data_IF_669570452893
#
_entry.id   IF_669570452893
#
_cell.length_a   1.000
_cell.length_b   1.000
_cell.length_c   1.000
_cell.angle_alpha   90.00
_cell.angle_beta   90.00
_cell.angle_gamma   90.00
#
_symmetry.space_group_name_H-M   'P 1'
#
loop_
_entity.id
_entity.type
_entity.pdbx_description
1 polymer ?
#
# COMPACT_ATOMS: atom_id res chain seq x y z
N UNK A 1 -13.38 0.04 16.20
CA UNK A 1 -12.94 0.47 15.13
C UNK A 1 -13.56 2.27 15.67
N UNK A 2 -12.68 3.48 15.29
CA UNK A 2 -13.12 4.99 15.63
C UNK A 2 -13.26 5.46 14.82
N UNK A 3 -14.77 6.48 14.72
CA UNK A 3 -15.41 7.72 14.09
C UNK A 3 -14.06 7.69 12.87
N UNK A 4 -12.97 8.11 13.03
CA UNK A 4 -11.46 8.82 12.15
C UNK A 4 -11.24 7.68 11.40
N UNK A 5 -11.66 6.20 11.91
CA UNK A 5 -11.02 5.57 10.40
C UNK A 5 -12.01 5.25 9.39
N UNK A 6 -13.36 5.56 9.82
CA UNK A 6 -14.76 5.58 8.59
C UNK A 6 -14.19 6.42 8.32
N UNK A 7 -14.67 8.11 8.47
CA UNK A 7 -14.32 9.01 8.30
C UNK A 7 -12.91 9.53 7.19
N UNK A 8 -11.76 9.06 7.64
CA UNK A 8 -10.59 9.37 6.94
C UNK A 8 -10.05 8.05 5.92
N UNK A 9 -10.41 6.78 6.23
CA UNK A 9 -9.96 5.70 5.28
C UNK A 9 -9.94 6.17 3.88
N UNK A 10 -11.72 6.54 3.44
CA UNK A 10 -11.22 7.13 2.06
C UNK A 10 -10.43 7.97 1.65
N UNK A 11 -10.07 8.62 2.31
CA UNK A 11 -9.18 9.51 1.51
C UNK A 11 -7.76 8.57 1.35
N UNK A 12 -7.21 8.05 2.33
CA UNK A 12 -5.93 6.87 1.77
C UNK A 12 -6.42 5.65 0.73
N UNK A 13 -7.59 5.71 0.85
CA UNK A 13 -8.20 4.78 -0.54
C UNK A 13 -7.99 5.45 -1.70
N UNK A 14 -8.65 6.50 -1.51
CA UNK A 14 -7.78 7.45 -2.63
C UNK A 14 -6.89 8.03 -3.25
N UNK A 15 -5.93 7.76 -2.16
CA UNK A 15 -4.74 8.52 -2.27
C UNK A 15 -3.50 7.02 -3.01
N UNK A 16 -4.06 6.22 -2.25
CA UNK A 16 -3.47 4.50 -2.99
C UNK A 16 -3.90 4.18 -4.37
N UNK A 17 -5.40 4.46 -4.76
CA UNK A 17 -6.13 4.34 -5.91
C UNK A 17 -6.05 5.09 -6.84
N UNK A 18 -6.04 6.03 -6.57
CA UNK A 18 -5.68 7.28 -7.69
C UNK A 18 -6.87 7.56 -8.27
N UNK A 19 -6.61 7.42 -10.02
CA UNK A 19 -7.71 7.51 -11.14
C UNK A 19 -8.56 5.82 -10.60
N UNK A 20 -8.03 5.30 -10.13
CA UNK A 20 -8.67 3.32 -10.13
C UNK A 20 -9.84 4.13 -8.79
N UNK A 21 -10.05 4.72 -8.50
CA UNK A 21 -10.87 5.18 -7.42
C UNK A 21 -12.15 5.29 -7.74
N UNK A 22 -12.53 5.36 -9.17
CA UNK A 22 -13.41 5.80 -9.77
C UNK A 22 -14.13 4.43 -9.98
N UNK A 23 -13.23 3.52 -10.02
CA UNK A 23 -14.07 2.09 -9.75
C UNK A 23 -15.34 2.16 -9.07
N UNK A 24 -14.92 2.13 -7.01
CA UNK A 24 -16.25 1.99 -6.63
C UNK A 24 -16.38 2.57 -6.07
N UNK A 25 -16.71 4.27 -6.80
CA UNK A 25 -17.32 5.31 -6.71
C UNK A 25 -18.64 5.36 -7.50
N UNK A 26 -18.04 4.49 -8.97
CA UNK A 26 -19.35 4.31 -9.97
C UNK A 26 -20.50 3.46 -9.46
N UNK A 27 -19.57 2.02 -9.05
CA UNK A 27 -20.11 0.97 -8.35
C UNK A 27 -20.66 1.48 -7.37
N UNK A 28 -20.68 2.07 -6.43
CA UNK A 28 -21.32 2.84 -5.42
C UNK A 28 -22.53 3.72 -5.97
N UNK A 29 -22.16 4.37 -6.51
CA UNK A 29 -23.43 5.28 -7.65
C UNK A 29 -24.52 4.56 -8.19
N UNK A 30 -24.20 3.43 -8.93
CA UNK A 30 -25.00 3.05 -9.51
C UNK A 30 -26.08 1.86 -8.60
N UNK A 31 -25.24 1.36 -7.26
CA UNK A 31 -25.95 1.05 -6.51
C UNK A 31 -27.10 1.62 -5.55
N UNK A 32 -26.89 2.56 -5.54
CA UNK A 32 -27.44 3.93 -4.66
C UNK A 32 -29.11 4.18 -5.61
N UNK A 33 -28.36 4.46 -7.20
CA UNK A 33 -29.66 4.59 -8.00
C UNK A 33 -30.53 3.68 -8.12
N UNK A 34 -30.13 1.82 -8.10
CA UNK A 34 -30.76 0.99 -8.08
C UNK A 34 -31.67 1.38 -6.31
N UNK A 35 -30.96 1.69 -5.34
CA UNK A 35 -31.61 1.78 -3.96
C UNK A 35 -32.75 2.98 -3.75
N UNK A 36 -33.02 3.60 -4.71
CA UNK A 36 -34.31 4.49 -4.59
C UNK A 36 -35.63 3.65 -5.24
N UNK A 37 -35.14 2.51 -5.62
CA UNK A 37 -36.20 1.40 -6.12
C UNK A 37 -37.29 1.42 -4.86
N UNK A 38 -38.43 1.21 -5.31
CA UNK A 38 -39.74 0.95 -3.87
C UNK A 38 -39.18 -0.85 -3.40
N UNK A 39 -38.93 -0.18 -1.85
CA UNK A 39 -38.33 -1.38 -1.13
C UNK A 39 -38.86 -2.56 -1.62
N UNK A 40 -40.13 -3.10 -1.87
CA UNK A 40 -41.11 -4.49 -2.21
C UNK A 40 -40.64 -4.80 -3.76
N UNK A 41 -39.94 -3.91 -4.66
CA UNK A 41 -39.50 -4.35 -5.78
C UNK A 41 -38.09 -5.66 -6.25
N UNK A 42 -38.69 -6.41 -7.08
CA UNK A 42 -37.64 -7.43 -7.39
C UNK A 42 -36.11 -6.65 -7.59
N UNK A 43 -35.74 -5.85 -7.72
CA UNK A 43 -34.58 -4.52 -8.40
C UNK A 43 -34.41 -4.24 -6.94
N UNK A 44 -34.65 -3.62 -6.04
CA UNK A 44 -34.38 -3.53 -4.39
C UNK A 44 -33.88 -4.52 -3.10
N UNK A 45 -34.18 -5.84 -3.92
CA UNK A 45 -34.43 -7.08 -3.07
C UNK A 45 -33.07 -7.97 -3.49
N UNK A 46 -32.51 -7.50 -5.35
CA UNK A 46 -31.70 -8.04 -5.72
C UNK A 46 -30.61 -7.54 -5.17
N UNK A 47 -30.29 -6.03 -5.14
CA UNK A 47 -29.29 -5.05 -4.61
C UNK A 47 -29.00 -5.09 -3.09
N UNK A 48 -30.09 -5.48 -2.90
CA UNK A 48 -30.07 -5.54 -1.10
C UNK A 48 -28.96 -7.11 -0.79
N UNK A 49 -29.16 -8.09 -1.50
CA UNK A 49 -28.95 -9.29 -1.21
C UNK A 49 -26.94 -9.68 -2.23
N UNK A 50 -27.27 -8.67 -3.23
CA UNK A 50 -26.18 -8.41 -3.79
C UNK A 50 -24.69 -7.79 -2.83
N UNK A 51 -25.22 -7.12 -2.13
CA UNK A 51 -24.84 -5.89 -1.20
C UNK A 51 -24.00 -6.88 -0.33
N UNK A 52 -25.18 -7.92 0.30
CA UNK A 52 -24.66 -8.98 1.45
C UNK A 52 -23.70 -10.09 0.74
N UNK A 53 -23.64 -10.52 -0.53
CA UNK A 53 -22.88 -11.18 -0.90
C UNK A 53 -21.44 -11.03 -1.05
N UNK A 54 -21.55 -9.20 -1.25
CA UNK A 54 -20.18 -8.86 -2.01
C UNK A 54 -19.50 -8.65 -0.85
N UNK A 55 -20.18 -8.09 0.17
CA UNK A 55 -19.68 -7.83 1.64
C UNK A 55 -18.54 -8.86 2.00
N UNK A 56 -19.56 -10.40 2.59
CA UNK A 56 -19.07 -11.80 2.97
C UNK A 56 -18.16 -12.17 1.64
N UNK A 57 -18.25 -11.96 0.86
CA UNK A 57 -17.25 -12.56 -0.37
C UNK A 57 -16.35 -11.82 -0.03
N UNK A 58 -16.24 -10.76 -0.10
CA UNK A 58 -14.93 -9.87 -0.32
C UNK A 58 -14.26 -10.24 1.45
N UNK A 59 -15.12 -10.42 2.36
CA UNK A 59 -14.61 -10.43 3.84
C UNK A 59 -13.52 -12.00 3.40
N UNK A 60 -14.42 -12.56 2.85
CA UNK A 60 -13.60 -14.01 3.00
C UNK A 60 -12.36 -13.73 1.70
N UNK A 61 -12.30 -13.68 0.82
CA UNK A 61 -11.46 -13.91 0.18
C UNK A 61 -10.36 -12.73 0.56
N UNK A 62 -10.59 -11.65 0.88
CA UNK A 62 -9.34 -11.15 2.47
C UNK A 62 -8.50 -11.87 2.85
N UNK A 63 -9.67 -13.14 3.60
CA UNK A 63 -9.37 -14.01 4.75
C UNK A 63 -8.27 -14.97 3.88
N UNK A 64 -8.50 -15.32 2.70
CA UNK A 64 -7.76 -16.53 2.10
C UNK A 64 -6.94 -15.50 0.99
N UNK A 65 -6.73 -14.47 0.65
CA UNK A 65 -5.74 -13.23 0.83
C UNK A 65 -4.49 -13.38 1.56
N UNK A 66 -4.79 -12.79 2.48
CA UNK A 66 -4.41 -13.31 3.75
C UNK A 66 -3.32 -13.78 4.18
N UNK A 67 -4.01 -15.35 4.52
CA UNK A 67 -3.35 -17.01 4.97
C UNK A 67 -2.84 -17.01 3.20
N UNK A 68 -2.77 -16.58 2.44
CA UNK A 68 -1.95 -16.99 1.01
C UNK A 68 -0.80 -16.54 1.10
N UNK A 69 -0.90 -14.80 1.52
CA UNK A 69 0.72 -14.24 1.64
C UNK A 69 1.09 -14.62 3.15
N UNK A 70 0.87 -15.06 4.01
CA UNK A 70 1.66 -15.64 5.44
C UNK A 70 1.86 -16.90 4.75
N UNK A 71 1.06 -17.78 4.06
CA UNK A 71 1.74 -19.68 4.46
C UNK A 71 2.84 -19.44 3.27
N UNK A 72 3.85 -20.44 3.54
CA UNK A 72 4.55 -20.32 2.40
C UNK A 72 4.33 -20.81 1.11
N UNK A 73 3.06 -21.23 1.02
CA UNK A 73 2.74 -21.60 -0.64
C UNK A 73 2.52 -20.44 -1.72
N UNK A 74 2.42 -19.38 -1.36
CA UNK A 74 2.86 -17.84 -1.58
C UNK A 74 3.82 -16.88 -1.03
N UNK A 75 4.47 -17.12 0.18
CA UNK A 75 5.04 -16.85 1.14
C UNK A 75 6.95 -16.17 0.54
N UNK A 76 6.74 -17.01 -0.32
CA UNK A 76 8.50 -16.67 -1.71
C UNK A 76 8.02 -15.28 -2.04
N UNK A 77 6.86 -14.70 -2.31
CA UNK A 77 6.78 -13.47 -3.16
C UNK A 77 7.27 -12.43 -1.32
N UNK A 78 6.63 -12.45 -0.58
CA UNK A 78 7.24 -11.83 0.87
C UNK A 78 8.50 -11.88 1.53
N UNK A 79 8.84 -13.11 0.97
CA UNK A 79 10.50 -13.43 1.63
C UNK A 79 11.39 -12.89 0.84
N UNK A 80 10.88 -12.91 -0.93
CA UNK A 80 12.03 -12.07 -1.77
C UNK A 80 11.89 -10.68 -0.81
N UNK A 81 11.24 -10.19 -1.02
CA UNK A 81 11.02 -8.44 -0.50
C UNK A 81 11.92 -8.56 1.22
N UNK A 82 11.51 -9.27 2.11
CA UNK A 82 12.39 -9.66 2.71
C UNK A 82 13.80 -9.45 3.72
N UNK A 83 14.43 -10.65 2.29
CA UNK A 83 15.92 -10.72 2.21
C UNK A 83 16.64 -9.41 1.46
N UNK A 84 15.71 -8.44 1.01
CA UNK A 84 16.31 -7.14 0.63
C UNK A 84 17.25 -7.35 -0.46
N UNK A 85 17.18 -8.06 -1.75
CA UNK A 85 18.26 -8.35 -2.58
C UNK A 85 18.84 -7.25 -2.98
N UNK A 86 18.41 -6.23 -2.95
CA UNK A 86 19.17 -4.55 -3.55
C UNK A 86 19.57 -4.23 -2.61
N UNK A 87 19.89 -4.87 -1.77
CA UNK A 87 21.24 -4.41 -0.35
C UNK A 87 22.78 -5.46 -0.85
N UNK A 88 22.16 -6.69 -1.67
CA UNK A 88 23.20 -7.31 -1.51
C UNK A 88 24.80 -7.65 -3.12
N UNK A 89 24.31 -6.23 -3.63
CA UNK A 89 25.30 -6.23 -4.63
C UNK A 89 26.89 -5.93 -4.10
N UNK A 90 27.81 -6.53 -4.51
CA UNK A 90 28.78 -6.45 -4.31
C UNK A 90 29.67 -4.64 -4.31
N UNK A 91 30.01 -4.02 -3.30
CA UNK A 91 30.40 -2.51 -3.80
C UNK A 91 29.72 -2.00 -2.96
N UNK A 92 28.33 -2.12 -2.21
CA UNK A 92 27.63 -1.20 -1.97
C UNK A 92 28.11 -0.33 -1.02
N UNK A 93 29.31 0.16 -0.23
CA UNK A 93 29.24 1.12 0.40
C UNK A 93 30.12 2.89 0.01
N UNK A 94 29.29 3.76 -0.17
CA UNK A 94 29.98 4.99 -0.35
C UNK A 94 31.89 4.41 -0.16
N UNK A 95 32.78 4.45 -0.41
CA UNK A 95 33.88 4.89 -0.31
C UNK A 95 33.73 5.93 1.01
N UNK A 96 34.61 5.77 2.05
CA UNK A 96 34.94 6.91 2.85
C UNK A 96 36.30 7.94 2.94
N UNK A 97 36.50 7.72 2.17
CA UNK A 97 38.03 8.66 1.48
C UNK A 97 37.62 9.32 0.00
N UNK A 98 37.67 10.59 0.26
CA UNK A 98 37.49 11.17 -1.01
C UNK A 98 38.64 11.15 -2.68
N UNK A 99 39.12 9.62 -2.59
CA UNK A 99 39.71 9.15 -3.38
C UNK A 99 39.53 8.73 -4.63
N UNK A 100 39.05 8.99 -5.60
CA UNK A 100 37.80 9.09 -6.70
C UNK A 100 37.80 7.78 -7.16
N UNK A 101 36.57 7.22 -7.26
CA UNK A 101 35.89 5.62 -7.93
C UNK A 101 36.42 5.46 -8.73
N UNK A 102 37.57 4.97 -8.35
CA UNK A 102 38.28 3.51 -9.98
C UNK A 102 37.38 2.53 -10.03
N UNK A 103 36.55 2.83 -10.91
CA UNK A 103 34.89 2.15 -11.82
C UNK A 103 33.92 2.88 -12.11
N UNK A 104 33.08 2.61 -13.05
CA UNK A 104 31.84 4.01 -13.28
C UNK A 104 30.73 3.18 -12.44
N UNK A 105 30.76 1.48 -12.22
CA UNK A 105 29.93 0.85 -11.73
C UNK A 105 29.34 0.84 -9.95
N UNK A 106 30.73 1.33 -9.14
CA UNK A 106 30.67 1.19 -7.65
C UNK A 106 29.97 1.81 -7.15
N UNK A 107 29.29 2.98 -7.62
CA UNK A 107 28.24 4.19 -7.35
C UNK A 107 27.18 4.38 -8.17
N UNK A 108 26.33 3.08 -8.75
CA UNK A 108 25.12 3.39 -9.22
C UNK A 108 24.06 2.96 -8.33
N UNK A 109 22.74 3.32 -8.31
CA UNK A 109 21.78 3.20 -7.86
C UNK A 109 20.62 2.09 -8.86
N UNK A 110 20.43 1.09 -7.59
CA UNK A 110 19.91 -0.35 -8.34
C UNK A 110 18.25 -0.03 -8.58
N UNK A 111 18.22 1.29 -8.24
CA UNK A 111 16.24 1.42 -8.92
C UNK A 111 16.44 2.49 -10.07
N UNK A 112 17.39 2.95 -10.54
CA UNK A 112 17.77 4.42 -11.50
C UNK A 112 18.75 3.78 -12.60
N UNK A 113 19.86 3.61 -12.11
CA UNK A 113 21.35 3.30 -12.83
C UNK A 113 21.72 4.63 -13.20
N UNK A 114 21.17 5.34 -12.25
CA UNK A 114 21.95 6.46 -11.51
C UNK A 114 22.72 7.13 -10.82
N UNK A 115 23.86 7.41 -10.50
CA UNK A 115 24.98 8.04 -9.54
C UNK A 115 23.94 8.27 -8.23
N UNK A 116 24.79 7.29 -7.45
CA UNK A 116 24.26 7.63 -5.90
C UNK A 116 25.19 8.95 -5.55
N UNK A 117 23.93 9.70 -4.50
CA UNK A 117 24.02 10.36 -3.53
C UNK A 117 23.85 10.47 -2.30
N UNK A 118 23.56 8.96 -1.55
CA UNK A 118 23.15 8.98 -0.44
C UNK A 118 23.25 7.56 -0.30
N UNK A 119 22.72 6.82 1.20
CA UNK A 119 22.35 5.56 1.25
C UNK A 119 20.90 5.98 2.34
N UNK A 120 20.19 4.61 2.18
CA UNK A 120 19.03 4.39 2.76
C UNK A 120 19.58 3.69 4.32
N UNK A 121 18.37 4.89 4.68
CA UNK A 121 18.67 4.84 6.35
C UNK A 121 18.68 3.77 6.98
N UNK A 122 17.35 2.63 6.29
CA UNK A 122 16.60 1.78 7.19
C UNK A 122 17.46 -0.01 6.32
N UNK A 123 17.90 0.33 5.08
CA UNK A 123 18.70 -1.23 4.72
C UNK A 123 20.16 -0.66 4.03
N UNK A 124 20.59 0.60 4.37
CA UNK A 124 22.12 1.33 3.75
C UNK A 124 22.21 0.80 2.51
N UNK A 125 21.21 0.70 1.44
CA UNK A 125 21.54 0.72 -0.11
C UNK A 125 21.75 1.87 -0.87
N UNK A 126 23.27 2.25 -1.70
CA UNK A 126 23.12 3.36 -2.03
C UNK A 126 21.62 3.85 -3.40
N UNK A 127 21.50 4.75 -3.33
CA UNK A 127 20.76 5.59 -3.67
C UNK A 127 21.07 6.55 -4.83
N UNK A 128 19.92 6.88 -5.88
CA UNK A 128 20.14 8.39 -6.78
C UNK A 128 18.83 9.07 -5.78
N UNK A 129 18.91 10.46 -6.01
CA UNK A 129 17.58 10.97 -5.46
C UNK A 129 16.40 10.30 -6.15
N UNK A 130 16.15 10.16 -7.58
CA UNK A 130 15.15 9.26 -8.23
C UNK A 130 14.95 7.74 -7.68
N UNK A 131 15.99 7.21 -6.94
CA UNK A 131 15.74 5.75 -6.54
C UNK A 131 15.38 6.14 -4.87
N UNK A 132 15.27 7.58 -4.54
CA UNK A 132 14.96 7.95 -3.02
C UNK A 132 13.46 8.03 -3.30
N UNK A 133 12.71 8.06 -2.06
CA UNK A 133 11.49 8.36 -1.84
C UNK A 133 11.57 9.45 -0.32
N UNK A 134 11.34 10.55 -0.88
CA UNK A 134 11.86 12.13 -0.11
C UNK A 134 10.68 12.10 0.69
N UNK A 135 9.59 10.89 0.90
CA UNK A 135 8.54 10.79 2.21
C UNK A 135 7.38 11.83 1.75
N UNK A 136 6.76 11.60 2.47
CA UNK A 136 5.21 11.86 1.97
C UNK A 136 4.98 13.66 2.91
N UNK A 137 4.13 14.30 2.50
CA UNK A 137 3.79 15.30 3.20
C UNK A 137 3.79 15.47 4.78
N UNK A 138 4.78 16.23 5.43
CA UNK A 138 4.41 16.38 7.19
C UNK A 138 3.05 16.42 7.63
N UNK A 139 2.03 17.24 6.97
CA UNK A 139 1.13 17.14 7.56
C UNK A 139 -0.07 16.14 7.60
N UNK A 140 0.12 15.07 6.64
CA UNK A 140 -0.43 13.65 6.67
C UNK A 140 -0.12 12.67 7.50
N UNK A 141 1.63 13.15 7.54
CA UNK A 141 2.51 12.31 8.39
C UNK A 141 2.35 11.73 9.90
N UNK A 142 2.41 13.17 10.30
CA UNK A 142 2.29 13.51 11.61
C UNK A 142 1.03 13.74 12.55
N UNK A 143 -0.05 13.54 12.33
CA UNK A 143 -1.43 13.74 12.68
C UNK A 143 -1.97 12.96 13.35
N UNK A 144 -2.52 11.77 13.19
CA UNK A 144 -3.12 10.64 12.94
C UNK A 144 -2.86 9.46 12.66
N UNK A 145 -2.85 8.50 13.59
CA UNK A 145 -2.73 7.51 12.79
C UNK A 145 -1.25 6.88 12.34
N UNK A 146 -0.37 6.98 13.01
CA UNK A 146 1.18 6.71 12.75
C UNK A 146 1.26 5.60 13.47
N UNK A 147 1.98 4.75 12.83
CA UNK A 147 2.86 3.78 13.46
C UNK A 147 4.10 3.50 13.19
N UNK A 148 5.43 2.76 13.66
CA UNK A 148 6.50 2.65 13.51
C UNK A 148 6.67 1.05 12.63
N UNK A 149 7.25 0.86 11.30
CA UNK A 149 7.12 0.29 10.79
C UNK A 149 7.64 -1.15 10.68
N UNK A 150 8.95 -0.84 11.55
CA UNK A 150 9.78 -1.71 11.26
C UNK A 150 10.72 -2.32 12.75
N UNK A 151 8.79 -2.64 13.49
CA UNK A 151 9.50 -2.38 14.78
C UNK A 151 10.63 -3.99 15.18
N UNK A 152 10.50 -4.86 14.36
CA UNK A 152 11.64 -6.32 14.58
C UNK A 152 12.72 -5.68 14.38
N UNK A 153 13.09 -5.04 13.59
CA UNK A 153 14.57 -4.23 13.97
C UNK A 153 14.88 -3.23 14.36
N UNK A 154 13.82 -2.76 14.87
CA UNK A 154 13.98 -1.69 15.87
C UNK A 154 14.44 -2.44 16.85
N UNK A 155 13.45 -3.41 17.39
CA UNK A 155 13.69 -4.61 18.58
C UNK A 155 15.20 -5.41 18.66
N UNK A 156 15.35 -5.66 17.61
CA UNK A 156 16.96 -5.99 17.64
C UNK A 156 17.70 -5.34 17.67
N UNK A 157 17.95 -4.15 17.10
CA UNK A 157 18.86 -3.25 17.22
C UNK A 157 18.66 -2.79 19.05
N UNK A 158 17.71 -2.83 19.49
CA UNK A 158 17.61 -2.56 21.15
C UNK A 158 18.45 -3.62 21.85
N UNK A 159 18.38 -5.05 21.28
CA UNK A 159 19.08 -5.95 22.10
C UNK A 159 21.00 -5.97 22.09
N UNK A 160 21.19 -4.74 21.11
CA UNK A 160 22.77 -4.03 21.67
C UNK A 160 23.80 -4.85 20.98
N UNK A 161 23.84 -6.05 20.32
CA UNK A 161 24.79 -6.90 19.93
C UNK A 161 26.24 -6.19 19.51
N UNK A 162 25.71 -5.43 18.31
CA UNK A 162 26.82 -4.43 17.84
C UNK A 162 27.29 -3.84 17.98
N UNK A 163 27.28 -3.20 19.55
CA UNK A 163 27.51 -2.00 20.87
C UNK A 163 26.58 -1.36 20.75
N UNK A 164 26.80 -0.47 21.61
CA UNK A 164 25.52 0.93 22.21
C UNK A 164 25.24 1.74 21.57
N UNK A 165 26.34 2.34 21.28
CA UNK A 165 26.31 3.41 20.29
C UNK A 165 25.53 3.06 18.83
N UNK A 166 26.05 2.15 18.13
CA UNK A 166 25.67 1.57 16.77
C UNK A 166 24.08 1.19 16.50
N UNK A 167 23.77 0.18 18.36
CA UNK A 167 22.62 0.09 18.44
C UNK A 167 21.71 1.20 18.98
N UNK A 168 21.98 2.37 19.55
CA UNK A 168 21.38 3.33 19.39
C UNK A 168 20.77 4.29 18.42
N UNK A 169 21.95 4.63 17.72
CA UNK A 169 21.80 5.38 16.13
C UNK A 169 20.67 4.41 15.04
N UNK A 170 20.98 3.48 14.87
CA UNK A 170 20.34 2.52 14.32
C UNK A 170 18.52 1.92 14.97
N UNK A 171 18.47 1.92 16.46
CA UNK A 171 16.76 2.02 16.98
C UNK A 171 16.54 4.11 16.37
N UNK A 172 17.11 4.92 17.24
CA UNK A 172 16.81 5.97 16.72
C UNK A 172 16.46 6.47 15.14
N UNK A 173 16.96 6.07 14.15
CA UNK A 173 16.72 5.51 12.72
C UNK A 173 15.18 4.68 12.52
N UNK A 174 15.66 3.88 13.43
CA UNK A 174 14.50 2.72 12.61
C UNK A 174 12.66 3.12 13.58
N UNK A 175 13.40 4.06 14.26
CA UNK A 175 11.88 4.74 15.34
C UNK A 175 11.57 6.36 14.31
N UNK A 176 12.29 6.90 13.39
CA UNK A 176 11.96 7.66 12.79
C UNK A 176 11.18 6.88 11.23
N UNK A 177 11.51 6.03 10.86
CA UNK A 177 11.04 5.33 9.82
C UNK A 177 9.11 5.03 10.38
N UNK A 178 8.48 5.92 9.91
CA UNK A 178 6.72 5.82 10.45
C UNK A 178 6.40 5.37 8.92
N UNK A 179 4.53 5.00 9.41
CA UNK A 179 3.66 4.96 8.14
C UNK A 179 2.49 5.43 8.79
N UNK A 180 1.85 5.93 7.79
CA UNK A 180 0.35 6.25 8.56
C UNK A 180 -0.87 5.39 7.17
N UNK A 181 -1.65 4.40 8.23
CA UNK A 181 -2.48 3.76 8.20
C UNK A 181 -3.59 4.31 7.07
N UNK A 182 -4.18 5.29 7.68
CA UNK A 182 -5.14 6.18 7.27
C UNK A 182 -5.07 6.94 5.98
N UNK A 183 -4.00 7.52 5.64
CA UNK A 183 -3.82 8.06 4.45
C UNK A 183 -2.59 7.43 3.67
N UNK A 184 -2.06 5.96 4.15
CA UNK A 184 -1.59 5.25 3.14
C UNK A 184 -0.41 6.23 3.09
N UNK A 185 0.53 6.59 3.54
CA UNK A 185 1.56 7.13 3.68
C UNK A 185 3.10 6.50 4.42
N UNK A 186 4.50 7.17 4.14
CA UNK A 186 5.69 6.61 4.61
C UNK A 186 6.59 7.48 4.90
N UNK A 187 7.26 7.33 5.74
CA UNK A 187 8.55 8.23 5.86
C UNK A 187 9.61 8.28 4.79
N UNK A 188 10.42 8.79 5.06
CA UNK A 188 11.80 8.70 3.78
C UNK A 188 12.24 7.77 3.78
N UNK A 189 12.65 6.93 2.40
CA UNK A 189 13.31 5.72 2.28
C UNK A 189 13.86 5.13 0.85
N UNK A 190 14.44 3.89 0.89
CA UNK A 190 14.68 3.80 -0.89
C UNK A 190 13.91 3.67 -1.21
N UNK A 191 13.43 3.15 -2.89
CA UNK A 191 12.64 2.28 -3.52
C UNK A 191 12.14 1.46 -2.86
N UNK A 192 13.37 0.11 -2.58
CA UNK A 192 12.80 -1.08 -2.22
C UNK A 192 12.12 -1.01 -0.70
N UNK A 193 12.98 -0.83 0.13
CA UNK A 193 12.10 -0.32 1.30
C UNK A 193 10.58 0.35 1.52
N UNK A 194 10.26 1.15 0.24
CA UNK A 194 8.83 1.70 0.49
C UNK A 194 8.11 1.05 -0.44
N UNK A 195 8.28 0.16 -1.15
CA UNK A 195 7.72 -0.89 -1.97
C UNK A 195 7.49 -2.04 -1.32
N UNK A 196 8.15 -2.13 0.10
CA UNK A 196 8.04 -3.64 0.93
C UNK A 196 7.01 -2.91 1.81
N UNK A 197 7.38 -2.13 2.55
CA UNK A 197 6.71 -1.55 3.55
C UNK A 197 5.16 -0.90 2.75
N UNK A 198 4.86 -0.65 1.82
CA UNK A 198 3.63 0.01 1.01
C UNK A 198 3.01 -1.40 0.93
N UNK A 199 3.36 -2.68 0.35
CA UNK A 199 2.72 -3.70 -0.03
C UNK A 199 2.31 -4.72 1.46
N UNK A 200 3.38 -4.54 2.25
CA UNK A 200 3.04 -5.62 3.50
C UNK A 200 3.03 -5.01 4.75
N UNK A 201 3.23 -3.53 5.17
CA UNK A 201 2.53 -3.06 6.32
C UNK A 201 1.25 -2.04 5.57
N UNK A 202 1.73 -1.40 5.41
CA UNK A 202 0.54 0.17 5.31
C UNK A 202 -0.89 -0.47 4.20
N UNK A 203 -0.36 -0.60 3.03
CA UNK A 203 -1.57 -1.11 2.13
C UNK A 203 -2.27 -2.28 2.72
N UNK A 204 -1.23 -2.77 3.26
CA UNK A 204 -2.03 -4.42 3.93
C UNK A 204 -2.55 -3.81 4.92
N UNK A 205 -2.40 -3.32 6.43
CA UNK A 205 -3.41 -2.78 7.24
C UNK A 205 -4.82 -2.04 7.31
N UNK A 206 -4.56 -0.90 5.42
CA UNK A 206 -5.24 -0.66 5.14
C UNK A 206 -6.43 -1.50 4.42
N UNK A 207 -5.83 -2.24 3.66
CA UNK A 207 -7.15 -3.46 3.57
C UNK A 207 -8.15 -4.07 4.10
N UNK A 208 -6.88 -4.44 5.62
CA UNK A 208 -8.00 -5.56 6.33
C UNK A 208 -8.75 -4.58 7.28
N UNK A 209 -8.31 -2.90 7.61
CA UNK A 209 -9.65 -1.66 7.80
C UNK A 209 -10.52 -2.24 7.05
N UNK A 210 -10.60 -1.98 5.85
CA UNK A 210 -11.73 -1.61 4.81
C UNK A 210 -12.62 -2.69 4.74
N UNK A 211 -11.84 -4.27 4.82
CA UNK A 211 -12.24 -5.28 4.50
C UNK A 211 -13.70 -5.46 6.30
N UNK A 212 -13.23 -5.17 7.46
CA UNK A 212 -13.98 -5.27 8.08
C UNK A 212 -14.99 -3.93 8.50
N UNK A 213 -14.65 -2.94 7.78
CA UNK A 213 -15.47 -1.66 7.49
C UNK A 213 -16.66 -1.91 6.85
N UNK A 214 -16.59 -3.05 5.38
CA UNK A 214 -17.42 -3.15 4.65
C UNK A 214 -18.33 -4.40 5.66
N UNK A 215 -17.76 -5.04 5.65
CA UNK A 215 -18.72 -6.31 6.55
C UNK A 215 -19.54 -5.62 8.00
N UNK A 216 -18.81 -4.97 8.79
CA UNK A 216 -19.55 -4.43 10.12
C UNK A 216 -20.87 -3.09 9.66
N UNK A 217 -20.57 -2.48 8.15
CA UNK A 217 -21.81 -1.92 7.69
C UNK A 217 -22.75 -3.05 7.16
N UNK A 218 -22.50 -3.68 6.61
CA UNK A 218 -23.13 -4.54 5.94
C UNK A 218 -24.17 -5.24 7.44
N UNK A 219 -23.55 -6.06 8.08
CA UNK A 219 -24.09 -6.44 9.60
C UNK A 219 -25.03 -5.26 10.00
N UNK A 220 -24.46 -4.60 9.98
CA UNK A 220 -25.58 -3.18 10.96
C UNK A 220 -26.82 -3.08 10.14
N UNK A 221 -27.24 -3.69 8.46
CA UNK A 221 -28.05 -3.39 7.76
C UNK A 221 -29.07 -4.46 8.21
N UNK A 222 -28.60 -5.55 9.09
CA UNK A 222 -29.38 -6.48 9.35
C UNK A 222 -29.82 -6.14 10.62
N UNK A 223 -28.89 -5.52 11.41
CA UNK A 223 -28.98 -4.90 13.07
C UNK A 223 -30.24 -3.54 13.25
N UNK A 224 -29.88 -2.70 12.27
CA UNK A 224 -30.71 -1.62 12.09
C UNK A 224 -32.12 -1.69 10.74
N UNK A 225 -32.67 -3.29 11.21
CA UNK A 225 -33.57 -2.96 9.90
C UNK A 225 -34.97 -1.99 9.69
N UNK A 226 -35.44 -1.40 11.07
CA UNK A 226 -36.01 -0.03 11.18
C UNK A 226 -35.94 0.57 10.22
N UNK A 227 -36.81 1.57 9.98
CA UNK A 227 -36.72 2.66 8.84
C UNK A 227 -35.98 3.77 9.43
N UNK A 228 -35.00 3.93 10.41
CA UNK A 228 -34.45 5.00 10.63
C UNK A 228 -34.08 5.75 9.59
N UNK A 229 -34.98 7.35 9.30
CA UNK A 229 -34.38 8.39 8.52
C UNK A 229 -32.93 8.91 9.08
N UNK A 230 -32.11 9.26 8.55
CA UNK A 230 -30.95 10.25 8.76
C UNK A 230 -31.26 11.21 7.42
N UNK A 231 -31.08 12.34 7.38
CA UNK A 231 -30.65 13.44 6.15
C UNK A 231 -31.57 13.30 5.07
N UNK A 232 -33.02 12.70 5.31
CA UNK A 232 -33.31 12.17 3.95
C UNK A 232 -33.55 11.12 3.21
N UNK A 233 -32.49 10.16 4.06
CA UNK A 233 -32.07 8.88 3.40
C UNK A 233 -32.32 8.01 4.39
N UNK A 234 -32.66 6.73 4.05
CA UNK A 234 -32.97 5.26 4.72
C UNK A 234 -31.20 4.80 5.26
N UNK A 235 -31.32 4.58 6.92
CA UNK A 235 -30.02 4.60 7.50
C UNK A 235 -29.58 3.09 6.52
N UNK A 236 -29.92 2.31 6.11
CA UNK A 236 -30.03 1.25 5.83
C UNK A 236 -29.09 1.29 4.32
N UNK A 237 -30.06 1.76 3.60
CA UNK A 237 -29.59 2.23 2.07
C UNK A 237 -27.87 2.99 2.26
N UNK A 238 -27.92 3.80 3.29
CA UNK A 238 -26.63 4.35 3.54
C UNK A 238 -25.83 3.22 4.10
N UNK A 239 -25.85 2.14 4.88
CA UNK A 239 -25.03 1.13 5.27
C UNK A 239 -24.51 0.78 3.80
N UNK A 240 -25.61 0.29 3.32
CA UNK A 240 -25.31 -0.76 1.89
C UNK A 240 -24.48 -0.16 1.17
N UNK A 241 -24.37 1.13 0.73
CA UNK A 241 -23.86 1.75 -0.17
C UNK A 241 -22.57 1.94 0.66
N UNK A 242 -22.52 2.18 1.77
CA UNK A 242 -21.23 2.12 2.70
C UNK A 242 -20.54 0.85 2.53
N UNK A 243 -21.02 0.06 2.56
CA UNK A 243 -20.23 -1.67 2.41
C UNK A 243 -20.17 -2.00 1.10
N UNK A 244 -20.60 -1.02 0.06
CA UNK A 244 -20.35 -2.06 -1.13
C UNK A 244 -19.20 -1.00 -1.04
N UNK A 245 -18.94 0.19 -1.37
CA UNK A 245 -17.90 0.83 -1.65
C UNK A 245 -16.49 0.78 -0.91
N UNK A 246 -16.59 0.09 0.13
CA UNK A 246 -15.58 -0.32 1.14
C UNK A 246 -14.96 -1.65 0.32
N UNK A 247 -16.13 -2.70 -0.03
CA UNK A 247 -16.10 -3.77 -0.25
C UNK A 247 -15.14 -4.00 -1.91
N UNK A 248 -15.41 -2.90 -2.65
CA UNK A 248 -15.00 -2.94 -3.98
C UNK A 248 -13.80 -2.29 -3.90
N UNK A 249 -13.36 -1.51 -2.88
CA UNK A 249 -12.02 -0.61 -2.78
C UNK A 249 -11.07 -1.54 -1.99
N UNK A 250 -11.54 -2.45 -1.10
CA UNK A 250 -10.50 -3.36 -1.13
C UNK A 250 -10.24 -4.64 -1.71
N UNK A 251 -11.15 -4.74 -2.22
CA UNK A 251 -10.37 -5.94 -3.88
C UNK A 251 -9.58 -5.26 -4.57
N UNK A 252 -9.99 -3.68 -4.74
CA UNK A 252 -8.94 -2.83 -6.14
C UNK A 252 -7.42 -2.79 -5.31
N UNK A 253 -7.66 -2.33 -3.73
CA UNK A 253 -6.16 -1.97 -3.37
C UNK A 253 -5.74 -3.37 -2.58
N UNK A 254 -6.66 -4.45 -3.29
CA UNK A 254 -5.34 -5.85 -2.76
C UNK A 254 -4.79 -6.64 -4.29
N UNK A 255 -5.47 -6.52 -5.25
CA UNK A 255 -5.25 -6.31 -6.67
C UNK A 255 -3.82 -5.44 -6.83
N UNK A 256 -4.31 -4.13 -6.57
CA UNK A 256 -2.94 -2.97 -6.78
C UNK A 256 -1.62 -3.60 -5.77
N UNK A 257 -1.59 -4.04 -4.48
CA UNK A 257 -0.74 -4.73 -3.61
C UNK A 257 0.05 -5.68 -4.20
N UNK A 258 -0.42 -6.53 -5.24
CA UNK A 258 -0.09 -8.07 -5.45
C UNK A 258 0.31 -7.39 -6.94
N UNK A 259 0.15 -6.79 -7.61
CA UNK A 259 0.77 -5.57 -9.01
C UNK A 259 1.42 -4.89 -9.12
N UNK A 260 1.31 -4.28 -7.75
CA UNK A 260 2.48 -3.55 -7.39
C UNK A 260 3.98 -4.79 -7.57
N UNK A 261 4.07 -5.71 -6.26
CA UNK A 261 4.86 -6.25 -6.34
C UNK A 261 5.70 -7.39 -7.18
N UNK A 262 4.46 -8.02 -8.30
CA UNK A 262 5.11 -8.68 -9.39
C UNK A 262 5.32 -7.06 -10.19
N UNK A 263 4.80 -6.38 -10.51
CA UNK A 263 5.81 -5.08 -11.54
C UNK A 263 7.20 -4.88 -10.61
N UNK A 264 7.43 -4.83 -9.51
CA UNK A 264 8.70 -4.44 -8.86
C UNK A 264 9.38 -5.75 -9.20
N UNK A 265 9.29 -6.89 -8.64
CA UNK A 265 10.16 -8.45 -9.28
C UNK A 265 10.66 -8.19 -10.86
N UNK A 266 9.14 -8.34 -11.48
CA UNK A 266 9.69 -8.10 -13.11
C UNK A 266 10.66 -7.00 -13.71
N UNK A 267 10.57 -5.35 -12.76
CA UNK A 267 11.07 -4.93 -13.73
C UNK A 267 12.76 -4.94 -12.88
N UNK A 268 13.31 -5.24 -11.58
CA UNK A 268 14.42 -5.35 -11.63
C UNK A 268 15.31 -6.54 -11.54
N UNK A 269 16.59 -6.21 -12.01
CA UNK A 269 17.28 -7.60 -12.24
C UNK A 269 17.38 -8.26 -11.24
N UNK A 270 17.09 -7.87 -10.05
CA UNK A 270 18.33 -7.88 -8.33
C UNK A 270 17.16 -9.11 -8.12
N UNK A 271 15.74 -9.04 -8.45
CA UNK A 271 14.45 -9.52 -7.61
C UNK A 271 14.76 -11.40 -8.18
N UNK A 272 14.28 -11.95 -7.89
CA UNK A 272 14.06 -13.28 -7.57
C UNK A 272 12.69 -13.66 -8.32
N UNK A 273 12.85 -13.68 -9.62
CA UNK A 273 11.79 -14.36 -10.79
C UNK A 273 11.13 -15.70 -10.34
N UNK A 274 11.60 -16.72 -9.78
CA UNK A 274 10.89 -17.73 -9.25
C UNK A 274 10.05 -18.04 -8.14
N UNK A 275 9.99 -16.40 -7.50
CA UNK A 275 9.10 -16.27 -6.59
C UNK A 275 7.27 -16.10 -7.13
N UNK A 276 7.51 -16.07 -7.94
CA UNK A 276 6.20 -15.76 -9.32
C UNK A 276 5.49 -17.07 -9.41
N UNK A 277 4.26 -16.80 -9.40
CA UNK A 277 3.71 -18.19 -9.67
C UNK A 277 3.24 -18.33 -10.71
N UNK A 278 4.11 -19.78 -11.43
CA UNK A 278 4.11 -20.23 -12.67
C UNK A 278 3.37 -19.95 -13.37
N UNK A 279 2.08 -20.09 -13.31
CA UNK A 279 0.84 -19.78 -13.86
C UNK A 279 0.76 -18.14 -14.17
N UNK A 280 1.04 -17.04 -13.68
CA UNK A 280 1.78 -15.85 -14.16
C UNK A 280 2.29 -16.22 -15.29
N UNK A 281 3.71 -16.62 -14.49
CA UNK A 281 4.70 -16.50 -15.87
C UNK A 281 4.24 -17.05 -17.48
N UNK A 282 3.61 -18.62 -17.09
CA UNK A 282 2.68 -18.72 -18.50
C UNK A 282 1.97 -17.33 -19.17
N UNK A 283 1.48 -17.19 -18.47
CA UNK A 283 0.52 -15.69 -18.79
C UNK A 283 1.17 -14.69 -18.83
N UNK A 284 2.28 -14.13 -18.60
CA UNK A 284 2.96 -13.06 -18.67
C UNK A 284 3.00 -12.31 -20.40
N UNK A 285 3.07 -13.53 -21.00
CA UNK A 285 3.33 -13.79 -22.47
C UNK A 285 1.92 -13.31 -23.08
N UNK A 286 0.48 -13.29 -22.35
CA UNK A 286 -0.44 -12.91 -22.99
C UNK A 286 -0.64 -11.28 -22.80
N UNK A 287 -0.32 -10.35 -23.33
CA UNK A 287 -0.54 -8.45 -23.59
C UNK A 287 -1.74 -8.36 -22.90
N UNK A 288 -2.90 -8.89 -23.00
CA UNK A 288 -3.68 -8.44 -21.85
C UNK A 288 -3.47 -8.45 -20.40
N UNK A 289 -3.11 -9.68 -19.70
CA UNK A 289 -2.88 -9.77 -18.48
C UNK A 289 -2.14 -8.81 -17.35
N UNK A 290 -0.91 -8.56 -18.27
CA UNK A 290 -0.08 -7.71 -18.17
C UNK A 290 -0.65 -6.14 -18.34
N UNK A 291 -1.22 -5.95 -19.12
CA UNK A 291 -2.03 -4.52 -19.09
C UNK A 291 -2.56 -4.03 -18.10
N UNK A 292 -3.57 -5.18 -17.50
CA UNK A 292 -4.17 -5.47 -16.42
C UNK A 292 -3.18 -4.90 -15.07
N UNK A 293 -2.20 -5.79 -15.04
CA UNK A 293 -1.52 -5.72 -13.62
C UNK A 293 -0.72 -4.43 -14.41
N UNK A 294 -0.34 -3.68 -15.06
CA UNK A 294 0.62 -2.47 -15.16
C UNK A 294 -0.66 -1.29 -14.79
N UNK A 295 -1.83 -1.60 -15.35
CA UNK A 295 -2.72 -0.43 -15.19
C UNK A 295 -3.36 -0.15 -13.64
N UNK A 296 -2.61 -1.41 -12.90
CA UNK A 296 -3.29 -1.54 -11.11
C UNK A 296 -1.75 -1.20 -10.39
N UNK A 297 -0.91 -1.82 -11.17
CA UNK A 297 0.71 -1.63 -10.00
C UNK A 297 0.76 -0.01 -9.95
N UNK A 298 1.43 0.36 -8.92
CA UNK A 298 2.37 1.70 -8.47
C UNK A 298 3.32 1.92 -9.39
N UNK A 299 2.84 3.38 -10.40
CA UNK A 299 3.72 4.04 -11.30
C UNK A 299 5.11 3.56 -10.56
N UNK A 300 5.35 3.93 -9.67
CA UNK A 300 6.83 3.59 -8.70
C UNK A 300 7.64 2.46 -8.73
N UNK A 301 7.00 1.78 -8.95
CA UNK A 301 7.16 0.16 -9.27
C UNK A 301 8.39 -0.53 -10.10
N UNK A 302 8.16 0.44 -11.51
CA UNK A 302 8.54 0.48 -12.20
C UNK A 302 10.18 1.20 -12.92
N UNK A 303 11.20 0.34 -13.26
CA UNK A 303 12.73 0.86 -13.05
C UNK A 303 12.45 2.23 -13.69
N UNK A 304 13.43 3.19 -12.97
CA UNK A 304 13.64 4.42 -13.00
C UNK A 304 12.62 5.57 -13.14
N UNK A 305 11.32 5.06 -12.60
CA UNK A 305 10.41 6.05 -12.33
C UNK A 305 10.83 6.14 -10.70
N UNK A 306 10.53 7.79 -10.40
CA UNK A 306 11.11 8.05 -8.95
C UNK A 306 9.68 7.05 -7.81
N UNK A 307 10.23 6.59 -6.83
CA UNK A 307 9.25 6.27 -5.85
C UNK A 307 8.72 7.53 -4.67
N UNK A 308 8.83 9.03 -5.86
CA UNK A 308 8.08 9.83 -4.87
C UNK A 308 6.33 10.14 -5.45
N UNK A 309 5.70 10.07 -4.51
CA UNK A 309 4.11 10.05 -5.05
C UNK A 309 3.66 12.13 -5.18
N UNK A 310 3.11 11.71 -6.55
CA UNK A 310 2.47 13.41 -6.12
C UNK A 310 1.43 13.49 -5.43
N UNK A 311 1.20 14.19 -4.37
CA UNK A 311 0.06 14.76 -3.60
C UNK A 311 -1.13 15.32 -4.16
N UNK A 312 -1.94 15.86 -3.74
CA UNK A 312 -2.74 17.16 -3.91
C UNK A 312 -2.17 18.45 -3.60
N UNK A 313 -2.06 19.52 -4.62
CA UNK A 313 -1.66 20.32 -4.44
C UNK A 313 -1.66 21.34 -2.93
N UNK A 314 -3.17 21.20 -2.82
CA UNK A 314 -3.09 21.75 -1.32
C UNK A 314 -2.64 21.38 -0.03
N UNK A 315 -2.14 20.37 0.07
CA UNK A 315 -1.29 19.74 0.90
C UNK A 315 0.23 19.77 0.82
N UNK A 316 0.90 20.62 -0.49
CA UNK A 316 2.30 20.84 -0.97
C UNK A 316 2.57 21.82 -0.53
N UNK A 317 1.40 22.68 -1.31
CA UNK A 317 1.71 23.96 -1.23
C UNK A 317 1.54 25.05 0.32
N UNK A 318 1.73 24.55 1.23
CA UNK A 318 1.72 25.50 2.49
C UNK A 318 3.57 25.46 3.04
N UNK A 319 4.01 23.87 2.83
CA UNK A 319 5.48 24.24 2.84
C UNK A 319 6.45 24.71 2.20
N UNK A 320 5.81 25.22 1.21
CA UNK A 320 6.90 26.34 0.31
C UNK A 320 6.77 27.44 0.91
N UNK A 321 6.02 28.25 1.86
CA UNK A 321 5.92 29.50 2.59
C UNK A 321 6.62 29.37 3.37
N UNK A 322 7.44 28.33 4.48
CA UNK A 322 8.50 28.28 5.31
C UNK A 322 10.09 28.17 4.41
N UNK A 323 10.09 28.90 3.63
CA UNK A 323 11.36 29.07 3.49
C UNK A 323 11.76 30.74 3.94
#
# INVERSE_FOLDING_TARGET
MTVFQVTLQPFGILNSLRGRFMIPCVVTTILRIGLFSPKNTFIYKTLDWFTVLLAAGTMMFSILYFVALETETHGKLRSVFDSRPWRNRDHVYLPASSESPASGEANLCPFSNKMARGTCPICCSCTSRDGYHHGDPKRIHDVIGIAMIEYDMARKAAEGREGPLIARVQLDTLVSYRGNYLFGTISPSCKGCFIKTWCWNVAYRMTWQSAILAFNCMLCTFIFYADITIFYADLKNMLLCISAFFSVSTLCMQFTILATAVVFIIEHPFMDDDSLPKWLMVRLHKKLVMKWIHYFALPSAKFGIPATRKYWSWLTKADAKQK
#
